data_IF_711558057101
#
_entry.id   IF_711558057101
#
_cell.length_a   1.000
_cell.length_b   1.000
_cell.length_c   1.000
_cell.angle_alpha   90.00
_cell.angle_beta   90.00
_cell.angle_gamma   90.00
#
_symmetry.space_group_name_H-M   'P 1'
#
loop_
_entity.id
_entity.type
_entity.pdbx_description
1 polymer ?
#
# COMPACT_ATOMS: atom_id res chain seq x y z
N UNK A 1 -15.28 -39.58 -10.79
CA UNK A 1 -13.71 -38.68 -10.37
C UNK A 1 -14.61 -37.33 -10.05
N UNK A 2 -14.29 -36.79 -9.16
CA UNK A 2 -15.25 -35.55 -8.98
C UNK A 2 -13.89 -34.58 -8.53
N UNK A 3 -12.72 -34.15 -9.28
CA UNK A 3 -12.22 -32.58 -9.21
C UNK A 3 -12.75 -31.71 -8.14
N UNK A 4 -12.77 -31.82 -6.97
CA UNK A 4 -13.07 -30.66 -6.20
C UNK A 4 -12.08 -29.94 -6.43
N UNK A 5 -12.50 -28.37 -6.47
CA UNK A 5 -11.73 -27.63 -6.74
C UNK A 5 -11.83 -27.12 -5.36
N UNK A 6 -10.69 -27.57 -4.65
CA UNK A 6 -9.95 -26.73 -3.81
C UNK A 6 -9.78 -25.48 -3.54
N UNK A 7 -10.67 -24.44 -3.30
CA UNK A 7 -10.86 -23.16 -2.97
C UNK A 7 -9.12 -23.45 -1.71
N UNK A 8 -8.45 -23.19 -2.23
CA UNK A 8 -7.23 -22.71 -1.28
C UNK A 8 -7.45 -21.46 -0.57
N UNK A 9 -7.90 -21.62 0.70
CA UNK A 9 -7.96 -19.92 1.30
C UNK A 9 -6.77 -19.29 1.48
N UNK A 10 -6.84 -17.80 1.12
CA UNK A 10 -6.14 -17.12 0.91
C UNK A 10 -6.21 -16.66 2.46
N UNK A 11 -4.75 -16.55 2.85
CA UNK A 11 -4.38 -16.42 4.44
C UNK A 11 -3.78 -15.16 4.46
N UNK A 12 -3.86 -14.22 5.41
CA UNK A 12 -3.29 -12.94 5.41
C UNK A 12 -2.61 -13.36 6.83
N UNK A 13 -0.75 -12.78 6.44
CA UNK A 13 0.15 -12.59 7.75
C UNK A 13 1.19 -11.22 7.80
N UNK A 14 1.20 -10.82 8.48
CA UNK A 14 1.99 -9.78 8.93
C UNK A 14 3.11 -10.15 9.25
N UNK A 15 4.41 -9.73 8.28
CA UNK A 15 5.73 -10.01 8.25
C UNK A 15 6.62 -9.42 9.73
N UNK A 16 7.32 -10.49 10.33
CA UNK A 16 8.41 -9.95 11.05
C UNK A 16 9.40 -9.30 10.72
N UNK A 17 9.58 -7.99 10.64
CA UNK A 17 10.77 -6.93 10.83
C UNK A 17 11.71 -7.20 11.48
N UNK A 18 13.13 -7.63 10.94
CA UNK A 18 14.47 -7.83 10.97
C UNK A 18 15.36 -6.82 10.90
N UNK A 19 16.43 -6.49 11.92
CA UNK A 19 17.47 -5.54 11.03
C UNK A 19 18.23 -6.82 10.98
N UNK A 20 18.87 -6.62 10.01
CA UNK A 20 20.15 -7.60 9.13
C UNK A 20 20.93 -5.94 9.08
N UNK A 21 21.84 -6.26 9.74
CA UNK A 21 22.66 -5.26 9.52
C UNK A 21 23.44 -4.69 8.60
N UNK A 22 23.09 -4.50 7.18
CA UNK A 22 23.68 -4.18 5.87
C UNK A 22 24.25 -2.36 6.09
N UNK A 23 25.22 -2.25 5.69
CA UNK A 23 25.39 -1.01 5.50
C UNK A 23 24.88 -0.17 5.13
N UNK A 24 23.41 -0.31 4.21
CA UNK A 24 22.14 0.85 3.57
C UNK A 24 21.30 0.48 4.93
N UNK A 25 21.55 1.94 5.78
CA UNK A 25 20.19 2.84 6.14
C UNK A 25 18.76 2.69 5.56
N UNK A 26 18.04 1.41 5.46
CA UNK A 26 16.66 1.65 4.81
C UNK A 26 16.14 0.18 4.53
N UNK A 27 17.12 -0.63 4.48
CA UNK A 27 16.09 -2.19 3.55
C UNK A 27 16.12 -2.80 4.69
N UNK A 28 14.97 -2.97 5.25
CA UNK A 28 14.02 -3.83 5.96
C UNK A 28 14.46 -5.56 6.14
N UNK A 29 14.63 -6.35 6.49
CA UNK A 29 14.61 -7.25 6.26
C UNK A 29 13.20 -8.31 6.79
N UNK A 30 12.45 -8.96 5.72
CA UNK A 30 11.22 -9.03 6.42
C UNK A 30 11.10 -10.86 6.15
N UNK A 31 10.59 -11.57 7.31
CA UNK A 31 10.28 -12.84 7.75
C UNK A 31 8.98 -13.40 8.14
N UNK A 32 8.75 -14.56 7.25
CA UNK A 32 7.21 -15.12 7.35
C UNK A 32 7.64 -17.06 8.30
N UNK A 33 7.50 -17.23 8.81
CA UNK A 33 6.68 -18.01 10.06
C UNK A 33 5.34 -19.09 9.02
N UNK A 34 5.81 -19.94 8.14
CA UNK A 34 4.62 -20.85 7.49
C UNK A 34 4.17 -21.90 8.95
N UNK A 35 2.83 -21.86 9.01
CA UNK A 35 2.33 -23.05 9.87
C UNK A 35 2.10 -24.36 8.69
N UNK A 36 1.71 -23.96 8.14
CA UNK A 36 1.34 -25.42 7.38
C UNK A 36 1.04 -25.24 5.68
N UNK A 37 0.84 -25.92 5.00
CA UNK A 37 0.90 -25.83 3.27
C UNK A 37 -0.45 -24.94 3.47
N UNK A 38 -0.51 -24.18 2.06
CA UNK A 38 -1.44 -22.78 1.73
C UNK A 38 -0.61 -22.20 0.81
N UNK A 39 -2.18 -20.98 0.87
CA UNK A 39 -1.77 -19.89 0.03
C UNK A 39 -1.90 -18.43 1.41
N UNK A 40 -0.56 -17.66 1.38
CA UNK A 40 -0.44 -16.95 2.26
C UNK A 40 0.23 -15.22 2.02
N UNK A 41 -1.11 -14.22 1.59
CA UNK A 41 -0.30 -13.05 1.58
C UNK A 41 -0.04 -12.28 2.53
N UNK A 42 1.38 -11.29 2.44
CA UNK A 42 1.83 -11.08 2.96
C UNK A 42 0.66 -9.25 3.17
N UNK A 43 0.73 -8.44 4.77
CA UNK A 43 -0.66 -7.56 4.54
C UNK A 43 0.79 -6.22 4.23
N UNK A 44 1.33 -6.12 4.10
CA UNK A 44 2.82 -5.08 3.63
C UNK A 44 2.96 -5.06 2.16
N UNK A 45 3.26 -5.79 1.77
CA UNK A 45 3.60 -5.86 0.65
C UNK A 45 2.94 -6.61 -0.33
N UNK A 46 1.98 -7.32 -0.46
CA UNK A 46 1.04 -8.07 -1.16
C UNK A 46 1.77 -8.98 -1.81
N UNK A 47 2.73 -9.63 -1.40
CA UNK A 47 3.16 -10.89 -2.06
C UNK A 47 2.37 -11.96 -1.43
N UNK A 48 2.34 -12.94 -2.33
CA UNK A 48 1.70 -14.46 -1.98
C UNK A 48 2.71 -15.66 -1.93
N UNK A 49 3.13 -16.33 -1.49
CA UNK A 49 3.81 -17.32 -1.24
C UNK A 49 2.79 -18.41 -1.17
N UNK A 50 2.57 -19.27 -1.88
CA UNK A 50 1.79 -21.15 -1.65
C UNK A 50 3.10 -21.98 -1.18
N UNK A 51 2.80 -22.19 -0.36
CA UNK A 51 3.60 -23.17 0.89
C UNK A 51 3.12 -24.52 0.44
N UNK A 52 3.98 -25.51 0.13
CA UNK A 52 3.41 -27.32 0.31
C UNK A 52 3.60 -27.62 1.96
N UNK A 53 3.65 -26.82 2.45
CA UNK A 53 3.91 -27.38 4.58
C UNK A 53 4.51 -26.14 5.45
N UNK A 54 4.99 -26.58 6.29
CA UNK A 54 5.24 -25.79 7.53
C UNK A 54 6.59 -25.01 6.78
N UNK A 55 7.37 -23.62 6.92
CA UNK A 55 8.13 -23.82 6.59
C UNK A 55 8.61 -22.14 7.27
N UNK A 56 10.12 -21.41 6.60
CA UNK A 56 10.37 -20.23 6.85
C UNK A 56 10.66 -19.61 5.55
N UNK A 57 10.20 -18.25 5.12
CA UNK A 57 10.69 -17.28 4.16
C UNK A 57 11.13 -16.35 4.58
N UNK A 58 12.34 -15.45 4.12
CA UNK A 58 12.97 -14.53 4.07
C UNK A 58 12.73 -13.37 3.01
N UNK A 59 12.26 -12.25 2.79
CA UNK A 59 12.49 -11.45 1.81
C UNK A 59 13.02 -9.89 1.83
N UNK A 60 13.30 -9.37 1.01
CA UNK A 60 13.76 -7.67 0.99
C UNK A 60 12.87 -6.98 0.08
N UNK A 61 12.58 -5.68 0.09
CA UNK A 61 13.07 -4.89 -0.94
C UNK A 61 13.99 -4.32 -1.56
N UNK A 62 14.55 -4.32 -2.53
CA UNK A 62 15.61 -3.98 -3.35
C UNK A 62 15.40 -3.09 -4.32
N UNK A 63 16.78 -2.39 -4.31
CA UNK A 63 17.07 -1.64 -5.51
C UNK A 63 17.20 -2.42 -7.01
N UNK A 64 16.78 -1.75 -8.09
CA UNK A 64 16.90 -2.15 -9.33
C UNK A 64 17.98 -1.64 -9.40
N UNK A 65 18.42 -0.25 -9.21
CA UNK A 65 20.02 0.13 -9.81
C UNK A 65 21.06 -0.28 -9.85
N UNK A 66 21.17 -1.29 -8.49
CA UNK A 66 22.35 -1.94 -7.91
C UNK A 66 22.08 -3.32 -9.14
N UNK A 67 21.58 -3.58 -10.14
CA UNK A 67 20.98 -4.88 -10.81
C UNK A 67 21.54 -4.37 -12.11
N UNK A 68 22.38 -5.22 -12.73
CA UNK A 68 22.60 -4.59 -14.32
C UNK A 68 21.58 -4.91 -15.37
N UNK A 69 21.01 -4.55 -16.02
CA UNK A 69 19.74 -5.04 -16.96
C UNK A 69 20.40 -5.34 -18.16
N UNK A 70 21.12 -6.24 -18.43
CA UNK A 70 22.11 -5.83 -19.74
C UNK A 70 21.30 -7.10 -20.78
N UNK A 71 21.09 -6.30 -21.83
CA UNK A 71 20.15 -7.10 -23.07
C UNK A 71 18.68 -6.63 -23.22
N UNK A 72 18.40 -6.01 -21.49
CA UNK A 72 16.66 -5.79 -21.16
C UNK A 72 16.40 -4.20 -21.65
N UNK A 73 17.36 -3.63 -22.29
CA UNK A 73 16.78 -1.67 -22.62
C UNK A 73 15.38 -1.72 -22.94
N UNK A 74 14.53 -2.78 -23.54
CA UNK A 74 13.26 -2.74 -24.11
C UNK A 74 12.49 -2.96 -22.54
N UNK A 75 12.64 -3.19 -21.46
CA UNK A 75 11.92 -3.63 -20.51
C UNK A 75 12.11 -2.35 -19.39
N UNK A 76 10.91 -2.52 -19.11
CA UNK A 76 10.77 -1.46 -17.56
C UNK A 76 10.45 -2.39 -16.50
N UNK A 77 11.10 -2.10 -15.40
CA UNK A 77 10.28 -2.16 -14.13
C UNK A 77 9.00 -1.47 -13.44
N UNK A 78 8.12 -2.51 -13.60
CA UNK A 78 6.38 -2.36 -13.19
C UNK A 78 6.31 -2.21 -11.19
N UNK A 79 7.62 -2.55 -10.58
CA UNK A 79 7.11 -2.88 -9.14
C UNK A 79 8.34 -3.14 -8.11
N UNK A 80 8.49 -3.26 -7.78
CA UNK A 80 9.63 -3.59 -6.63
C UNK A 80 10.45 -4.56 -6.82
N UNK A 81 11.54 -4.70 -7.00
CA UNK A 81 12.13 -5.80 -6.94
C UNK A 81 12.51 -6.54 -5.09
N UNK A 82 12.08 -8.07 -5.27
CA UNK A 82 12.32 -8.79 -3.97
C UNK A 82 13.40 -9.53 -4.13
N UNK A 83 13.98 -9.59 -3.48
CA UNK A 83 14.97 -10.59 -2.90
C UNK A 83 14.38 -11.48 -1.53
N UNK A 84 14.20 -12.57 -2.48
CA UNK A 84 13.24 -13.70 -1.46
C UNK A 84 14.10 -14.86 -1.11
N UNK A 85 14.53 -15.68 -0.16
CA UNK A 85 14.84 -16.84 0.47
C UNK A 85 13.76 -17.99 1.23
N UNK A 86 14.12 -19.14 0.63
CA UNK A 86 13.25 -19.97 1.72
C UNK A 86 14.15 -20.72 2.34
N UNK A 87 14.19 -20.70 4.02
CA UNK A 87 15.12 -21.15 5.19
C UNK A 87 14.71 -22.75 5.68
N UNK A 88 13.43 -22.73 5.41
CA UNK A 88 13.11 -24.17 5.78
C UNK A 88 11.78 -24.04 4.99
N UNK A 89 11.42 -25.56 4.48
CA UNK A 89 10.35 -26.07 3.66
C UNK A 89 10.59 -25.58 1.62
N UNK A 90 9.03 -25.52 1.28
CA UNK A 90 9.18 -25.36 -0.09
C UNK A 90 7.75 -24.63 -0.44
N UNK A 91 8.06 -23.21 -1.19
CA UNK A 91 7.16 -22.94 -2.12
C UNK A 91 7.15 -23.10 -3.28
N UNK A 92 6.25 -23.75 -3.36
CA UNK A 92 5.66 -24.00 -5.18
C UNK A 92 5.35 -22.76 -6.03
N UNK A 93 4.70 -21.77 -5.22
CA UNK A 93 4.51 -20.55 -6.29
C UNK A 93 5.03 -19.05 -5.49
N UNK A 94 5.08 -18.46 -6.75
CA UNK A 94 4.90 -16.42 -6.51
C UNK A 94 3.83 -15.96 -7.44
N UNK A 95 3.46 -15.21 -5.84
CA UNK A 95 2.59 -14.10 -7.00
C UNK A 95 3.21 -12.82 -6.64
N UNK A 96 4.01 -12.39 -7.57
CA UNK A 96 4.33 -10.84 -7.74
C UNK A 96 2.95 -9.62 -7.67
N UNK A 97 2.78 -8.89 -7.03
CA UNK A 97 1.61 -7.93 -6.86
C UNK A 97 2.34 -6.81 -8.20
N UNK A 98 0.88 -6.75 -8.48
CA UNK A 98 1.16 -5.29 -9.90
C UNK A 98 -0.06 -4.72 -9.55
N UNK A 99 0.07 -3.28 -10.36
CA UNK A 99 -1.55 -2.43 -10.90
C UNK A 99 -1.87 -2.61 -12.17
N UNK A 100 -1.26 -2.64 -12.84
CA UNK A 100 -1.64 -2.76 -14.53
C UNK A 100 -2.62 -3.07 -14.36
N UNK A 101 -3.21 -1.92 -15.50
CA UNK A 101 -4.81 -2.88 -16.45
C UNK A 101 -4.05 -3.33 -17.33
N UNK A 102 -4.43 -4.66 -17.53
CA UNK A 102 -4.15 -5.22 -18.64
C UNK A 102 -5.45 -5.39 -19.42
N UNK A 103 -5.41 -5.42 -20.55
CA UNK A 103 -6.57 -5.86 -21.51
C UNK A 103 -5.81 -7.45 -21.96
N UNK A 104 -6.65 -8.36 -22.80
CA UNK A 104 -6.51 -9.41 -23.14
C UNK A 104 -4.91 -9.37 -24.21
N UNK A 105 -4.78 -9.14 -24.83
CA UNK A 105 -3.51 -8.58 -25.90
C UNK A 105 -2.37 -8.37 -25.39
N UNK A 106 -2.70 -7.54 -24.14
CA UNK A 106 -1.22 -7.16 -23.55
C UNK A 106 -0.76 -7.96 -22.47
N UNK A 107 -1.43 -9.28 -22.25
CA UNK A 107 -0.82 -10.01 -21.28
C UNK A 107 0.39 -10.78 -21.49
N UNK A 108 0.77 -11.00 -22.99
CA UNK A 108 1.96 -11.39 -23.53
C UNK A 108 3.21 -10.23 -23.56
N UNK A 109 3.06 -8.95 -22.84
CA UNK A 109 4.14 -7.75 -22.54
C UNK A 109 4.63 -8.03 -21.85
N UNK A 110 4.51 -8.88 -20.56
CA UNK A 110 4.89 -9.03 -18.99
C UNK A 110 5.88 -10.40 -19.13
N UNK A 111 6.97 -9.94 -18.04
CA UNK A 111 7.50 -10.90 -17.78
C UNK A 111 8.11 -10.84 -16.67
N UNK A 112 8.68 -11.92 -15.43
CA UNK A 112 9.67 -12.01 -14.41
C UNK A 112 10.86 -11.79 -14.51
N UNK A 113 11.64 -10.77 -14.37
CA UNK A 113 13.08 -11.25 -13.82
C UNK A 113 13.35 -12.00 -12.86
N UNK A 114 14.16 -12.64 -12.87
CA UNK A 114 15.06 -13.28 -12.04
C UNK A 114 16.44 -13.55 -12.25
N UNK A 115 16.86 -12.91 -10.80
CA UNK A 115 18.60 -12.21 -11.07
C UNK A 115 19.18 -13.81 -10.27
N UNK A 116 19.78 -14.21 -10.70
CA UNK A 116 21.09 -15.71 -10.64
C UNK A 116 22.05 -15.21 -10.27
N UNK A 117 22.86 -15.39 -9.50
CA UNK A 117 24.36 -15.27 -9.28
C UNK A 117 25.13 -14.61 -10.33
N UNK A 118 24.99 -15.19 -11.50
CA UNK A 118 25.77 -15.08 -13.11
C UNK A 118 25.01 -14.55 -14.09
N UNK A 119 23.30 -14.84 -14.35
CA UNK A 119 22.51 -14.05 -14.80
C UNK A 119 21.27 -13.68 -14.72
N UNK A 120 20.63 -12.85 -15.24
CA UNK A 120 18.76 -12.65 -15.41
C UNK A 120 18.42 -13.09 -16.77
N UNK A 121 17.56 -14.25 -16.03
CA UNK A 121 16.58 -15.09 -16.82
C UNK A 121 14.90 -14.38 -16.54
N UNK A 122 14.35 -14.75 -18.15
CA UNK A 122 13.47 -14.08 -18.26
C UNK A 122 12.13 -15.09 -17.79
N UNK A 123 11.25 -15.46 -16.83
CA UNK A 123 10.10 -16.25 -16.59
C UNK A 123 8.93 -15.41 -17.56
N UNK A 124 8.41 -16.60 -17.90
CA UNK A 124 6.97 -16.48 -18.39
C UNK A 124 6.11 -16.83 -17.30
N UNK A 125 5.02 -15.37 -17.35
CA UNK A 125 4.01 -15.46 -16.14
C UNK A 125 2.84 -16.93 -16.76
N UNK A 126 2.62 -17.78 -15.32
CA UNK A 126 2.07 -19.09 -15.68
C UNK A 126 0.48 -18.27 -15.91
N UNK A 127 0.29 -17.02 -15.40
CA UNK A 127 -0.98 -16.91 -14.86
C UNK A 127 -0.82 -15.14 -15.08
N UNK A 128 -1.44 -14.34 -15.07
CA UNK A 128 -1.81 -12.79 -14.84
C UNK A 128 -3.25 -13.10 -14.79
N UNK A 129 -3.48 -12.34 -13.22
CA UNK A 129 -4.65 -11.51 -12.73
C UNK A 129 -4.60 -10.20 -12.96
N UNK A 130 -5.53 -9.51 -11.97
CA UNK A 130 -5.73 -7.96 -12.10
C UNK A 130 -5.11 -7.52 -10.87
N UNK A 131 -4.31 -8.55 -10.34
CA UNK A 131 -3.52 -7.91 -9.01
C UNK A 131 -2.61 -8.83 -8.77
N UNK A 132 -2.10 -9.73 -9.63
CA UNK A 132 -1.02 -10.62 -9.30
C UNK A 132 -0.72 -11.60 -10.84
N UNK A 133 0.42 -11.64 -10.80
CA UNK A 133 1.66 -12.51 -11.62
C UNK A 133 1.86 -13.87 -10.99
N UNK A 134 1.64 -14.90 -11.50
CA UNK A 134 2.08 -16.16 -10.60
C UNK A 134 2.54 -16.61 -11.63
N UNK A 135 3.72 -17.27 -10.76
CA UNK A 135 4.77 -17.89 -11.80
C UNK A 135 4.97 -18.99 -10.79
N UNK A 136 5.90 -20.21 -11.39
CA UNK A 136 6.39 -21.38 -10.57
C UNK A 136 7.69 -21.47 -10.39
N UNK A 137 8.47 -21.57 -9.32
CA UNK A 137 9.67 -21.12 -8.47
C UNK A 137 10.60 -22.35 -8.67
N UNK A 138 11.50 -22.48 -9.04
CA UNK A 138 12.56 -23.63 -8.98
C UNK A 138 13.99 -22.79 -7.80
N UNK A 139 14.11 -21.89 -8.13
CA UNK A 139 14.88 -21.49 -6.70
C UNK A 139 14.27 -19.96 -6.15
N UNK A 140 15.59 -19.61 -5.28
CA UNK A 140 15.19 -18.45 -4.66
C UNK A 140 16.43 -17.22 -4.62
N UNK A 141 16.36 -15.94 -4.85
CA UNK A 141 17.23 -15.09 -5.71
C UNK A 141 15.84 -13.65 -5.62
N UNK A 142 16.56 -12.99 -6.42
CA UNK A 142 15.71 -11.63 -7.36
C UNK A 142 14.69 -12.00 -7.77
N UNK A 143 13.78 -11.45 -7.65
CA UNK A 143 12.38 -11.13 -8.35
C UNK A 143 11.87 -10.27 -8.68
N UNK A 144 11.15 -9.59 -9.54
CA UNK A 144 11.05 -8.40 -9.92
C UNK A 144 9.88 -8.42 -11.77
N UNK A 145 9.18 -7.40 -11.93
CA UNK A 145 8.12 -7.55 -12.68
C UNK A 145 9.11 -6.45 -13.81
N UNK A 146 8.30 -6.74 -15.05
CA UNK A 146 8.89 -6.13 -16.18
C UNK A 146 8.05 -6.22 -17.24
N UNK A 147 7.38 -4.84 -18.03
CA UNK A 147 6.79 -4.75 -19.02
C UNK A 147 7.94 -3.88 -20.12
N UNK A 148 7.24 -4.58 -21.50
CA UNK A 148 8.17 -4.12 -22.94
C UNK A 148 7.62 -2.58 -23.02
N UNK A 149 8.22 -2.18 -23.08
CA UNK A 149 8.04 -0.54 -23.29
C UNK A 149 7.85 -0.15 -24.65
N UNK A 150 7.91 -1.05 -26.21
CA UNK A 150 7.72 -0.42 -27.21
C UNK A 150 6.22 -0.77 -27.14
N UNK A 151 5.26 -0.93 -26.07
CA UNK A 151 3.86 -1.02 -26.21
C UNK A 151 3.32 0.64 -25.22
N UNK A 152 3.92 1.08 -25.46
CA UNK A 152 3.57 2.11 -24.70
C UNK A 152 3.22 2.36 -23.14
N UNK A 153 3.05 3.65 -22.61
CA UNK A 153 2.82 3.62 -20.99
C UNK A 153 1.19 3.12 -20.91
N UNK A 154 0.98 1.98 -20.32
CA UNK A 154 -0.59 1.46 -19.60
C UNK A 154 -0.98 2.25 -18.83
N UNK A 155 -2.32 2.10 -18.42
CA UNK A 155 -2.79 2.96 -17.32
C UNK A 155 -2.50 1.99 -16.47
N UNK A 156 -2.53 2.22 -14.77
CA UNK A 156 -2.52 2.01 -14.05
C UNK A 156 -3.26 1.69 -12.72
N UNK A 157 -3.78 1.05 -11.89
CA UNK A 157 -4.63 1.15 -11.17
C UNK A 157 -3.67 2.04 -10.08
N UNK A 158 -4.10 3.15 -9.20
CA UNK A 158 -3.32 3.70 -8.65
C UNK A 158 -4.67 4.14 -7.36
N UNK A 159 -4.04 5.20 -6.56
CA UNK A 159 -4.53 5.70 -5.74
C UNK A 159 -4.25 7.15 -5.09
N UNK A 160 -5.08 8.01 -4.67
CA UNK A 160 -5.25 9.29 -3.79
C UNK A 160 -5.27 9.31 -2.64
N UNK A 161 -4.20 9.43 -1.69
CA UNK A 161 -4.11 9.52 -0.30
C UNK A 161 -4.03 10.88 -0.15
N UNK A 162 -4.77 11.11 1.10
CA UNK A 162 -4.87 12.66 1.90
C UNK A 162 -4.33 12.24 2.98
N UNK A 163 -3.34 13.10 3.53
CA UNK A 163 -2.85 13.49 4.67
C UNK A 163 -2.89 15.16 5.30
N UNK A 164 -3.54 15.28 6.42
CA UNK A 164 -4.02 16.85 6.94
C UNK A 164 -3.14 16.51 8.11
N UNK A 165 -2.96 18.32 8.40
CA UNK A 165 -2.38 18.53 9.80
C UNK A 165 -2.77 20.36 9.97
N UNK A 166 -2.85 20.13 11.12
CA UNK A 166 -2.96 21.74 11.82
C UNK A 166 -1.91 22.22 11.46
N UNK A 167 -1.07 23.51 11.35
CA UNK A 167 -0.17 23.72 12.01
C UNK A 167 -0.34 24.80 13.10
N UNK A 168 0.52 24.90 13.52
CA UNK A 168 0.08 25.53 14.90
C UNK A 168 1.12 26.93 15.38
N UNK A 169 1.86 27.30 14.09
CA UNK A 169 2.32 28.56 13.94
C UNK A 169 1.72 29.66 13.36
N UNK A 170 1.99 30.87 13.81
CA UNK A 170 1.36 32.28 13.32
C UNK A 170 0.53 32.31 11.75
N UNK A 171 -0.76 32.37 11.88
CA UNK A 171 -1.76 32.17 11.23
C UNK A 171 -2.82 30.89 11.29
N UNK A 172 -2.45 29.82 12.44
CA UNK A 172 -3.52 28.90 11.86
C UNK A 172 -3.67 28.21 10.76
N UNK A 173 -3.16 28.24 9.90
CA UNK A 173 -2.96 27.68 8.63
C UNK A 173 -3.15 26.20 8.72
N UNK A 174 -3.89 25.05 7.62
CA UNK A 174 -3.94 24.11 7.62
C UNK A 174 -3.45 23.80 6.44
N UNK A 175 -2.78 21.96 6.49
CA UNK A 175 -1.85 21.74 5.15
C UNK A 175 -2.52 20.53 5.18
N UNK A 176 -3.01 20.11 3.44
CA UNK A 176 -3.24 18.91 2.98
C UNK A 176 -2.58 18.57 2.14
N UNK A 177 -1.82 17.30 2.36
CA UNK A 177 -0.64 16.74 1.43
C UNK A 177 -1.66 15.55 0.38
N UNK A 178 -1.57 15.57 -0.24
CA UNK A 178 -1.84 14.35 -1.24
C UNK A 178 -0.70 13.85 -2.31
N UNK A 179 -0.83 12.28 -1.77
CA UNK A 179 -0.16 11.32 -2.75
C UNK A 179 -0.71 10.38 -3.74
N UNK A 180 -0.04 10.51 -4.64
CA UNK A 180 -0.56 9.79 -5.82
C UNK A 180 -0.04 8.70 -5.80
N UNK A 181 -0.27 7.23 -5.81
CA UNK A 181 0.52 6.06 -5.64
C UNK A 181 0.10 5.26 -6.18
N UNK A 182 1.19 4.26 -6.65
CA UNK A 182 0.53 2.96 -7.55
C UNK A 182 -0.54 2.01 -6.27
N UNK A 183 -1.33 1.19 -6.85
CA UNK A 183 -2.34 0.34 -5.53
C UNK A 183 -2.23 -0.49 -4.78
N UNK A 184 -0.43 -0.67 -5.71
CA UNK A 184 0.40 -1.84 -4.43
C UNK A 184 0.84 -0.98 -3.28
N UNK A 185 1.20 -0.08 -3.42
CA UNK A 185 2.04 0.74 -2.24
C UNK A 185 0.66 0.72 -0.63
N UNK A 186 0.72 0.67 -0.29
CA UNK A 186 0.74 0.13 1.70
C UNK A 186 0.00 1.60 1.82
N UNK A 187 -1.32 1.63 2.64
CA UNK A 187 -1.68 3.53 3.33
C UNK A 187 -0.66 3.45 4.54
N UNK A 188 -0.86 2.19 5.22
CA UNK A 188 -0.34 2.26 6.64
C UNK A 188 1.47 2.58 6.44
N UNK A 189 2.06 1.95 5.71
CA UNK A 189 3.08 2.57 5.51
C UNK A 189 3.68 3.87 4.55
N UNK A 190 2.36 4.42 4.52
CA UNK A 190 2.86 5.82 3.46
C UNK A 190 2.73 6.47 5.24
N UNK A 191 1.64 6.17 5.87
CA UNK A 191 0.82 6.92 7.14
C UNK A 191 2.14 7.09 7.79
N UNK A 192 2.42 6.05 8.13
CA UNK A 192 3.97 5.45 9.03
C UNK A 192 5.25 6.47 8.47
N UNK A 193 5.22 7.16 7.87
CA UNK A 193 6.28 8.01 6.60
C UNK A 193 5.75 9.82 6.64
N UNK A 194 4.50 9.78 7.56
CA UNK A 194 3.77 11.02 7.43
C UNK A 194 3.90 11.78 8.09
N UNK A 195 4.75 11.86 9.58
CA UNK A 195 4.85 12.28 10.80
C UNK A 195 3.67 12.86 11.52
N UNK A 196 3.45 14.19 11.96
CA UNK A 196 1.94 14.27 12.36
C UNK A 196 1.21 14.30 11.43
N UNK A 197 1.02 14.82 9.85
CA UNK A 197 -0.09 14.75 9.34
C UNK A 197 -0.95 13.19 9.49
N UNK A 198 -1.76 13.27 9.37
CA UNK A 198 -3.08 12.59 9.69
C UNK A 198 -3.78 12.19 8.91
N UNK A 199 -3.96 10.79 8.12
CA UNK A 199 -4.23 10.21 7.18
C UNK A 199 -6.13 10.74 7.06
N UNK A 200 -6.31 11.32 6.24
CA UNK A 200 -8.18 11.33 5.97
C UNK A 200 -8.79 10.23 5.02
N UNK A 201 -9.32 9.32 5.82
CA UNK A 201 -9.87 8.42 5.03
C UNK A 201 -11.22 8.24 3.89
N UNK A 202 -11.21 8.32 2.61
CA UNK A 202 -11.57 8.75 1.64
C UNK A 202 -11.42 7.59 0.47
N UNK A 203 -12.64 7.36 -0.26
CA UNK A 203 -12.24 6.55 -1.63
C UNK A 203 -10.90 6.89 -2.53
N UNK A 204 -9.91 6.15 -2.82
CA UNK A 204 -9.02 6.65 -3.25
C UNK A 204 -7.96 6.41 -4.44
N UNK A 205 -9.45 4.82 -4.95
CA UNK A 205 -9.26 4.67 -6.13
C UNK A 205 -8.76 5.67 -7.08
N UNK A 206 -8.11 5.14 -7.94
CA UNK A 206 -7.82 5.96 -9.62
C UNK A 206 -7.20 5.33 -10.47
N UNK A 207 -7.47 5.80 -11.37
CA UNK A 207 -6.62 4.90 -12.72
C UNK A 207 -5.21 6.25 -13.63
N UNK A 208 -4.47 6.10 -13.44
CA UNK A 208 -3.55 6.63 -13.93
C UNK A 208 -2.63 5.84 -14.58
N UNK A 209 -1.70 7.52 -15.55
CA UNK A 209 -0.86 6.97 -16.63
C UNK A 209 0.76 7.10 -16.32
N UNK A 210 1.74 6.79 -15.70
CA UNK A 210 2.78 6.51 -15.79
C UNK A 210 3.56 7.29 -16.67
N UNK A 211 4.51 8.59 -16.13
CA UNK A 211 5.04 9.82 -17.27
C UNK A 211 4.15 11.06 -17.77
N UNK A 212 2.66 11.05 -16.92
CA UNK A 212 1.86 11.84 -17.69
C UNK A 212 1.26 12.95 -16.37
N UNK A 213 1.44 13.73 -16.52
CA UNK A 213 1.15 15.39 -15.56
C UNK A 213 -0.30 15.37 -14.96
N UNK A 214 -0.10 15.27 -13.67
CA UNK A 214 -1.63 15.44 -13.03
C UNK A 214 -1.81 17.04 -12.39
N UNK A 215 -2.97 17.55 -12.07
CA UNK A 215 -3.13 18.33 -11.20
C UNK A 215 -4.13 18.16 -10.07
N UNK A 216 -4.25 19.30 -8.93
CA UNK A 216 -5.42 19.32 -8.30
C UNK A 216 -6.65 19.81 -8.19
N UNK A 217 -7.81 19.46 -8.86
CA UNK A 217 -8.98 20.21 -8.56
C UNK A 217 -9.56 20.66 -7.52
N UNK A 218 -9.24 21.82 -6.66
CA UNK A 218 -9.61 22.54 -5.31
C UNK A 218 -9.38 24.42 -5.95
N UNK A 219 -10.40 24.77 -4.89
CA UNK A 219 -10.36 25.90 -4.61
C UNK A 219 -9.48 26.51 -4.29
N UNK A 220 -8.35 25.98 -3.57
CA UNK A 220 -7.88 26.65 -2.56
C UNK A 220 -6.19 26.60 -3.19
N UNK A 221 -4.79 27.60 -2.92
CA UNK A 221 -3.66 27.46 -3.20
C UNK A 221 -3.16 26.16 -3.19
N UNK A 222 -2.43 25.55 -3.89
CA UNK A 222 -1.64 24.48 -4.29
C UNK A 222 -0.39 24.64 -4.81
N UNK A 223 0.65 23.59 -4.78
CA UNK A 223 1.35 23.33 -5.18
C UNK A 223 1.99 21.48 -5.57
N UNK A 224 3.21 21.70 -6.29
CA UNK A 224 2.81 22.35 -7.57
C UNK A 224 2.06 22.68 -8.18
N UNK A 225 2.05 23.16 -9.70
CA UNK A 225 0.64 23.91 -10.51
C UNK A 225 0.54 22.61 -11.01
N UNK A 226 1.06 21.26 -11.74
CA UNK A 226 0.78 19.76 -12.00
C UNK A 226 2.26 19.50 -11.70
N UNK A 227 2.50 18.33 -11.57
CA UNK A 227 3.58 17.22 -11.25
C UNK A 227 3.50 16.01 -12.80
N UNK A 228 4.42 15.12 -12.17
CA UNK A 228 4.52 13.96 -13.76
C UNK A 228 4.44 12.68 -12.40
N UNK A 229 3.40 11.89 -12.54
CA UNK A 229 2.84 10.75 -11.93
C UNK A 229 3.86 9.85 -12.13
N UNK A 230 4.96 8.82 -11.54
CA UNK A 230 5.65 7.90 -11.37
C UNK A 230 4.78 6.66 -11.00
N UNK A 231 6.14 5.54 -11.10
CA UNK A 231 5.63 4.42 -10.34
C UNK A 231 6.40 4.26 -8.91
N UNK A 232 6.83 5.38 -8.43
CA UNK A 232 6.91 5.05 -6.95
C UNK A 232 6.42 4.05 -5.74
N UNK A 233 7.05 3.18 -6.03
CA UNK A 233 6.51 2.18 -4.56
C UNK A 233 7.66 2.35 -3.26
N UNK A 234 7.67 3.58 -2.72
CA UNK A 234 8.93 3.83 -1.64
C UNK A 234 10.67 3.74 -2.04
N UNK A 235 10.89 3.71 -0.91
CA UNK A 235 10.38 3.84 0.34
C UNK A 235 10.29 5.50 0.86
N UNK A 236 10.58 6.41 0.28
CA UNK A 236 10.23 7.88 -0.06
C UNK A 236 9.16 7.89 -0.20
N UNK A 237 8.25 8.40 0.92
CA UNK A 237 6.28 8.78 -0.30
C UNK A 237 6.99 10.08 0.43
N UNK A 238 7.24 11.14 -0.61
CA UNK A 238 6.72 12.05 -0.72
C UNK A 238 5.24 12.72 -1.14
N UNK A 239 4.77 13.84 -0.73
CA UNK A 239 3.58 14.54 -1.37
C UNK A 239 3.87 14.87 -2.51
N UNK A 240 2.98 14.22 -3.61
CA UNK A 240 2.44 15.12 -4.92
C UNK A 240 2.34 15.98 -5.02
N UNK A 241 1.47 16.70 -3.97
CA UNK A 241 0.82 17.86 -4.24
C UNK A 241 0.64 18.49 -2.31
N UNK A 242 0.84 19.79 -2.37
CA UNK A 242 0.66 20.37 -0.93
C UNK A 242 -0.62 21.69 -0.99
N UNK A 243 -1.90 21.29 -0.77
CA UNK A 243 -3.02 22.55 -0.42
C UNK A 243 -2.76 23.30 1.03
N UNK A 244 -2.82 24.48 0.74
CA UNK A 244 -2.82 25.23 1.72
C UNK A 244 -4.26 25.83 1.54
N UNK A 245 -4.51 25.47 3.30
CA UNK A 245 -5.88 25.97 3.66
C UNK A 245 -6.12 27.16 4.96
N UNK A 246 -7.14 27.77 4.69
CA UNK A 246 -7.10 28.74 6.19
C UNK A 246 -7.79 28.20 7.33
N UNK A 247 -7.34 28.92 8.56
CA UNK A 247 -7.42 28.29 9.66
C UNK A 247 -9.00 27.64 10.38
N UNK A 248 -10.17 28.56 9.07
CA UNK A 248 -11.49 28.56 9.12
C UNK A 248 -12.20 27.42 8.53
N UNK A 249 -11.33 26.59 7.06
CA UNK A 249 -11.72 26.19 6.44
C UNK A 249 -11.86 24.25 7.05
N UNK A 250 -12.98 24.13 7.39
CA UNK A 250 -13.68 22.22 7.92
C UNK A 250 -14.05 21.60 7.11
N UNK A 251 -13.87 22.00 5.59
CA UNK A 251 -14.12 20.61 4.53
C UNK A 251 -13.76 21.28 3.43
N UNK A 252 -13.22 20.17 2.58
CA UNK A 252 -12.61 21.27 1.17
C UNK A 252 -13.57 20.10 -0.01
N UNK A 253 -13.90 20.28 -1.04
CA UNK A 253 -13.85 19.72 -2.40
C UNK A 253 -12.84 19.48 -3.19
N UNK A 254 -12.13 18.68 -3.28
CA UNK A 254 -10.86 17.97 -4.03
C UNK A 254 -11.23 16.78 -5.37
N UNK A 255 -10.31 16.97 -6.65
CA UNK A 255 -10.28 16.22 -7.75
C UNK A 255 -9.39 15.96 -8.01
N UNK A 256 -8.96 15.40 -9.08
CA UNK A 256 -7.75 15.22 -9.83
C UNK A 256 -8.17 15.13 -11.61
N UNK A 257 -7.40 16.36 -11.91
CA UNK A 257 -7.31 16.63 -12.97
C UNK A 257 -6.27 15.77 -14.03
N UNK A 258 -5.85 15.69 -15.33
CA UNK A 258 -5.16 15.55 -15.99
C UNK A 258 -4.92 16.88 -16.72
N UNK A 259 -3.72 16.98 -17.61
CA UNK A 259 -2.86 17.46 -18.44
C UNK A 259 -4.36 18.47 -19.42
N UNK A 260 -4.96 17.69 -19.85
CA UNK A 260 -6.27 18.34 -20.72
C UNK A 260 -7.24 18.55 -20.14
N UNK A 261 -7.46 18.69 -18.47
CA UNK A 261 -8.66 18.95 -17.87
C UNK A 261 -9.87 17.88 -17.46
N UNK A 262 -9.37 16.98 -17.70
CA UNK A 262 -10.73 15.93 -17.44
C UNK A 262 -10.29 15.38 -16.41
N UNK A 263 -11.30 14.81 -15.14
CA UNK A 263 -11.31 14.25 -14.16
C UNK A 263 -10.99 13.04 -14.34
N UNK A 264 -9.85 12.82 -13.59
CA UNK A 264 -9.24 11.15 -13.54
C UNK A 264 -9.47 10.80 -12.00
N UNK A 265 -10.19 11.56 -11.31
CA UNK A 265 -10.49 10.96 -9.81
C UNK A 265 -11.68 12.28 -9.24
N UNK A 266 -12.76 11.60 -9.40
CA UNK A 266 -14.04 12.93 -9.55
C UNK A 266 -14.13 13.83 -7.99
N UNK A 267 -14.42 14.81 -8.26
CA UNK A 267 -14.26 15.76 -6.92
C UNK A 267 -15.58 15.50 -5.73
N UNK A 268 -14.38 15.34 -4.40
CA UNK A 268 -15.19 14.73 -3.30
C UNK A 268 -15.64 15.95 -2.34
N UNK A 269 -16.13 15.93 -1.52
CA UNK A 269 -16.31 16.19 -0.16
C UNK A 269 -15.29 15.87 0.97
N UNK A 270 -14.14 16.55 1.07
CA UNK A 270 -13.63 15.31 2.38
C UNK A 270 -13.63 16.42 3.64
N UNK A 271 -14.27 15.85 4.56
CA UNK A 271 -13.81 16.95 6.13
C UNK A 271 -12.66 16.70 6.51
N UNK A 272 -12.28 17.99 6.96
CA UNK A 272 -11.11 18.40 8.11
C UNK A 272 -11.23 18.28 9.57
N UNK A 273 -12.16 18.69 9.91
CA UNK A 273 -12.95 18.61 11.12
C UNK A 273 -13.82 16.92 12.04
N UNK A 274 -12.85 16.12 12.89
CA UNK A 274 -13.76 15.53 13.32
C UNK A 274 -12.87 14.86 14.87
N UNK A 275 -13.28 14.25 15.80
CA UNK A 275 -13.28 13.76 16.75
C UNK A 275 -13.27 12.21 16.20
N UNK A 276 -12.19 12.16 14.99
CA UNK A 276 -12.36 10.85 14.85
C UNK A 276 -11.35 10.14 15.92
N UNK A 277 -12.14 9.27 16.91
CA UNK A 277 -11.65 8.28 17.60
C UNK A 277 -10.46 7.67 16.81
N UNK A 278 -8.89 7.65 17.44
CA UNK A 278 -8.36 6.61 17.00
C UNK A 278 -9.07 5.72 17.45
N UNK A 279 -8.88 4.16 16.03
CA UNK A 279 -9.46 3.07 16.77
C UNK A 279 -8.62 2.59 17.68
N UNK A 280 -9.50 2.25 18.80
CA UNK A 280 -8.93 1.94 19.67
C UNK A 280 -8.50 0.50 19.61
N UNK A 281 -6.93 0.23 19.39
CA UNK A 281 -6.72 -1.07 20.16
C UNK A 281 -7.47 -2.09 20.84
N UNK A 282 -7.99 -3.29 20.09
CA UNK A 282 -8.76 -3.83 20.59
C UNK A 282 -7.69 -4.93 20.95
N UNK A 283 -7.78 -4.83 22.49
CA UNK A 283 -7.09 -5.78 23.07
C UNK A 283 -8.64 -7.05 23.13
N UNK A 284 -8.30 -7.97 22.83
CA UNK A 284 -8.47 -9.17 22.56
C UNK A 284 -8.16 -9.78 23.71
N UNK A 285 -8.86 -9.56 24.76
CA UNK A 285 -8.93 -10.51 26.15
C UNK A 285 -9.80 -11.96 25.97
N UNK A 286 -8.89 -12.63 25.56
CA UNK A 286 -9.18 -13.84 25.57
C UNK A 286 -9.76 -14.46 26.75
N UNK A 287 -10.45 -14.45 27.25
CA UNK A 287 -11.25 -14.88 28.56
C UNK A 287 -11.42 -16.68 27.84
N UNK A 288 -10.46 -17.46 28.45
CA UNK A 288 -10.80 -19.04 28.53
C UNK A 288 -11.74 -19.27 29.13
N UNK A 289 -12.93 -20.01 27.65
CA UNK A 289 -14.09 -20.46 28.49
C UNK A 289 -13.97 -21.59 28.30
N UNK A 290 -14.03 -22.20 29.82
CA UNK A 290 -14.06 -23.52 29.88
C UNK A 290 -15.56 -24.29 29.89
N UNK A 291 -15.98 -25.17 28.86
CA UNK A 291 -17.35 -25.77 28.96
C UNK A 291 -18.34 -25.12 27.88
N UNK A 292 -19.02 -25.81 27.48
CA UNK A 292 -20.21 -26.06 25.98
C UNK A 292 -21.19 -25.44 26.91
N UNK A 293 -21.75 -24.37 25.75
CA UNK A 293 -23.02 -24.21 25.50
C UNK A 293 -23.43 -22.81 25.49
N UNK A 294 -24.00 -22.00 24.29
CA UNK A 294 -24.73 -20.77 24.25
C UNK A 294 -24.88 -19.51 24.61
N UNK A 295 -24.47 -18.40 23.44
CA UNK A 295 -25.10 -17.42 22.81
C UNK A 295 -23.86 -16.30 23.39
N UNK A 296 -23.62 -15.26 22.32
CA UNK A 296 -22.98 -14.29 22.42
C UNK A 296 -23.81 -13.07 22.72
N UNK A 297 -24.23 -12.79 24.06
CA UNK A 297 -24.24 -11.25 24.12
C UNK A 297 -23.33 -9.78 24.11
N UNK A 298 -23.41 -8.98 23.06
CA UNK A 298 -22.53 -7.66 23.21
C UNK A 298 -22.87 -6.64 23.84
N UNK A 299 -22.34 -6.67 25.12
CA UNK A 299 -22.66 -5.60 26.41
C UNK A 299 -21.86 -4.72 25.86
N UNK A 300 -22.54 -3.33 25.10
CA UNK A 300 -22.36 -2.02 24.96
C UNK A 300 -22.08 -1.27 26.22
N UNK A 301 -21.08 -1.24 27.13
CA UNK A 301 -21.17 0.03 28.13
C UNK A 301 -20.25 1.18 27.54
N UNK A 302 -21.59 2.09 27.85
CA UNK A 302 -21.48 3.53 28.00
C UNK A 302 -21.35 4.06 28.62
N UNK A 303 -19.93 4.58 29.17
CA UNK A 303 -19.28 5.95 30.46
C UNK A 303 -19.78 7.24 29.84
N UNK A 304 -20.98 7.95 30.23
CA UNK A 304 -21.05 9.01 30.02
C UNK A 304 -20.23 9.74 31.16
N UNK A 305 -18.94 10.52 30.95
CA UNK A 305 -18.48 11.75 31.77
C UNK A 305 -19.39 12.94 31.74
N UNK A 306 -20.07 13.82 32.27
CA UNK A 306 -20.02 14.57 32.71
C UNK A 306 -19.14 15.76 33.40
N UNK A 307 -18.94 16.49 33.16
CA UNK A 307 -17.64 17.26 33.35
C UNK A 307 -17.89 19.42 32.87
N UNK A 308 -18.84 19.72 33.95
CA UNK A 308 -19.07 21.74 34.82
C UNK A 308 -18.50 22.16 33.26
N UNK A 309 -19.19 23.04 32.91
CA UNK A 309 -18.81 24.41 32.85
C UNK A 309 -18.98 25.63 33.64
N UNK A 310 -18.36 26.53 33.59
CA UNK A 310 -18.17 27.60 35.11
C UNK A 310 -19.23 28.60 35.15
N UNK A 311 -19.75 29.11 36.12
CA UNK A 311 -19.83 30.57 35.69
C UNK A 311 -20.29 30.86 37.29
N UNK A 312 -18.98 31.76 37.52
CA UNK A 312 -19.08 33.28 38.17
C UNK A 312 -20.29 33.53 39.38
N UNK A 313 -19.69 33.50 40.29
CA UNK A 313 -19.95 34.65 41.59
C UNK A 313 -21.07 35.51 41.59
N UNK A 314 -21.72 35.57 43.04
CA UNK A 314 -21.64 36.80 43.57
C UNK A 314 -22.65 36.84 45.07
N UNK A 315 -22.10 37.50 46.14
CA UNK A 315 -23.10 38.26 47.22
C UNK A 315 -23.57 37.20 48.40
N UNK A 316 -22.99 37.56 49.73
CA UNK A 316 -23.90 38.06 51.16
C UNK A 316 -24.51 37.88 51.96
N UNK A 317 -23.70 37.82 52.79
CA UNK A 317 -23.80 37.15 54.39
C UNK A 317 -23.99 36.28 55.29
#
# INVERSE_FOLDING_TARGET
MDMEHQFTHLELFIPEETEKGSEIKGSNSYRFMCPHAGQFQCKLTNLVFKMEGKGEVMYRIVSWDTHPMDGLAHMQPIGPLYDINCIQGLVSHLYLPHCEIMYEESKVHLAVAHFTADSVELIQPLQVTNTHVIIDIQGFSLFGLLLNKMFGSSCINAQVLLFYKKMTDRGRRKKLHIHLLPMIVSVDEVANRQNDFRNITTSSKCQLIPGRKYRPKCEHKFQPQDETFDRNCGPNYHPTFEVFLEAEVEEITIGLLDKEGKEVWEPRLVVLTGNWNCGTHINFIIIPTNQRGATLEVQQSAKTFLGFQTLLSIFSW
#
